data_IF_090960327267
#
_entry.id   IF_090960327267
#
_cell.length_a   1.000
_cell.length_b   1.000
_cell.length_c   1.000
_cell.angle_alpha   90.00
_cell.angle_beta   90.00
_cell.angle_gamma   90.00
#
_symmetry.space_group_name_H-M   'P 1'
#
loop_
_entity.id
_entity.type
_entity.pdbx_description
1 polymer ?
#
# COMPACT_ATOMS: atom_id res chain seq x y z
N UNK A 1 4.09 -91.56 13.79
CA UNK A 1 4.48 -90.58 14.19
C UNK A 1 3.85 -89.13 14.12
N UNK A 2 3.32 -88.37 14.60
CA UNK A 2 2.48 -87.17 14.99
C UNK A 2 1.48 -87.01 14.12
N UNK A 3 0.39 -86.26 14.69
CA UNK A 3 -0.79 -86.09 14.07
C UNK A 3 -0.46 -83.94 13.89
N UNK A 4 -1.53 -83.67 13.02
CA UNK A 4 -1.90 -82.49 12.42
C UNK A 4 -1.46 -81.10 13.17
N UNK A 5 -1.96 -79.73 12.88
CA UNK A 5 -3.10 -79.19 12.61
C UNK A 5 -3.01 -78.14 10.92
N UNK A 6 -3.80 -77.90 10.43
CA UNK A 6 -5.31 -76.99 10.85
C UNK A 6 -5.32 -76.48 9.78
N UNK A 7 -6.45 -75.62 9.69
CA UNK A 7 -7.58 -74.63 8.64
C UNK A 7 -7.25 -73.35 8.88
N UNK A 8 -6.76 -72.68 8.28
CA UNK A 8 -7.27 -71.15 8.21
C UNK A 8 -7.78 -70.52 6.83
N UNK A 9 -8.94 -70.10 6.40
CA UNK A 9 -9.20 -68.50 5.82
C UNK A 9 -8.20 -67.59 5.44
N UNK A 10 -8.72 -66.36 4.81
CA UNK A 10 -8.41 -65.09 4.38
C UNK A 10 -8.31 -64.82 3.14
N UNK A 11 -8.85 -64.35 2.51
CA UNK A 11 -8.95 -62.96 1.19
C UNK A 11 -7.95 -61.93 2.01
N UNK A 12 -6.71 -61.72 1.18
CA UNK A 12 -6.22 -60.05 0.83
C UNK A 12 -6.15 -59.41 -0.33
N UNK A 13 -7.25 -58.92 -1.26
CA UNK A 13 -7.42 -57.95 -2.07
C UNK A 13 -6.03 -57.19 -1.76
N UNK A 14 -5.06 -57.29 -2.60
CA UNK A 14 -3.89 -56.36 -2.99
C UNK A 14 -4.49 -55.37 -3.77
N UNK A 15 -5.19 -54.23 -3.32
CA UNK A 15 -5.54 -53.14 -3.86
C UNK A 15 -4.33 -52.16 -3.99
N UNK A 16 -4.09 -52.19 -5.54
CA UNK A 16 -3.24 -51.29 -5.98
C UNK A 16 -3.40 -49.86 -5.58
N UNK A 17 -3.14 -49.03 -4.25
CA UNK A 17 -3.25 -48.12 -4.48
C UNK A 17 -1.76 -46.93 -4.91
N UNK A 18 -2.19 -46.27 -6.10
CA UNK A 18 -1.30 -45.47 -6.77
C UNK A 18 -1.60 -44.57 -6.82
N UNK A 19 -1.31 -43.89 -6.02
CA UNK A 19 -1.84 -42.15 -5.60
C UNK A 19 -1.37 -41.23 -6.58
N UNK A 20 -2.44 -40.43 -6.96
CA UNK A 20 -2.55 -39.34 -8.13
C UNK A 20 -1.60 -38.26 -7.60
N UNK A 21 -0.41 -38.49 -8.46
CA UNK A 21 0.75 -37.53 -8.15
C UNK A 21 1.23 -36.84 -9.13
N UNK A 22 0.02 -35.73 -9.46
CA UNK A 22 0.12 -35.08 -10.82
C UNK A 22 -0.41 -33.04 -10.03
N UNK A 23 -0.66 -33.30 -9.09
CA UNK A 23 -1.33 -31.59 -8.02
C UNK A 23 0.52 -30.94 -8.12
N UNK A 24 1.33 -31.40 -7.81
CA UNK A 24 2.46 -31.19 -7.29
C UNK A 24 3.18 -29.90 -8.57
N UNK A 25 3.40 -30.18 -9.86
CA UNK A 25 4.38 -29.90 -10.39
C UNK A 25 3.82 -28.39 -10.74
N UNK A 26 2.47 -28.33 -11.24
CA UNK A 26 1.95 -26.86 -11.66
C UNK A 26 1.73 -25.79 -10.33
N UNK A 27 1.28 -26.54 -9.40
CA UNK A 27 1.39 -25.85 -8.10
C UNK A 27 2.76 -25.13 -7.44
N UNK A 28 3.89 -26.00 -7.93
CA UNK A 28 5.22 -25.62 -7.58
C UNK A 28 5.91 -24.02 -8.93
N UNK A 29 5.30 -24.86 -9.82
CA UNK A 29 5.67 -23.51 -10.72
C UNK A 29 5.19 -22.59 -10.63
N UNK A 30 3.76 -22.03 -10.18
CA UNK A 30 2.95 -20.74 -9.86
C UNK A 30 3.83 -20.21 -9.19
N UNK A 31 4.03 -21.44 -7.50
CA UNK A 31 4.90 -20.66 -6.28
C UNK A 31 6.27 -20.27 -6.79
N UNK A 32 7.08 -20.72 -7.72
CA UNK A 32 7.96 -20.48 -7.94
C UNK A 32 7.84 -18.58 -8.70
N UNK A 33 6.47 -18.25 -9.40
CA UNK A 33 6.66 -17.06 -10.24
C UNK A 33 5.62 -16.18 -9.29
N UNK A 34 4.90 -16.55 -8.05
CA UNK A 34 4.40 -16.08 -6.60
C UNK A 34 6.00 -15.35 -6.11
N UNK A 35 6.80 -16.29 -5.93
CA UNK A 35 8.29 -15.69 -5.40
C UNK A 35 8.64 -14.74 -5.93
N UNK A 36 9.34 -15.07 -7.02
CA UNK A 36 9.83 -13.86 -8.26
C UNK A 36 8.81 -12.29 -7.86
N UNK A 37 7.53 -12.54 -8.39
CA UNK A 37 7.10 -11.21 -8.17
C UNK A 37 6.92 -10.74 -6.57
N UNK A 38 7.34 -11.59 -5.45
CA UNK A 38 7.31 -11.16 -4.17
C UNK A 38 8.91 -10.59 -3.68
N UNK A 39 9.59 -11.51 -4.15
CA UNK A 39 11.08 -10.55 -4.85
C UNK A 39 11.40 -9.44 -5.48
N UNK A 40 10.80 -9.39 -6.30
CA UNK A 40 10.91 -7.88 -7.39
C UNK A 40 10.00 -7.35 -6.97
N UNK A 41 8.75 -6.81 -5.81
CA UNK A 41 8.45 -6.21 -5.27
C UNK A 41 8.96 -5.67 -3.89
N UNK A 42 9.50 -6.52 -3.35
CA UNK A 42 10.52 -6.52 -1.96
C UNK A 42 11.77 -5.25 -2.79
N UNK A 43 12.02 -5.70 -3.72
CA UNK A 43 13.42 -4.76 -4.25
C UNK A 43 12.61 -3.30 -4.89
N UNK A 44 11.52 -3.37 -5.20
CA UNK A 44 11.41 -1.94 -5.32
C UNK A 44 10.91 -1.27 -4.37
N UNK A 45 10.74 -1.51 -2.72
CA UNK A 45 10.21 -0.96 -1.77
C UNK A 45 11.16 -0.43 -1.19
N UNK A 46 12.81 -0.41 -1.42
CA UNK A 46 13.85 0.51 -0.50
C UNK A 46 13.51 1.66 -2.05
N UNK A 47 13.75 1.88 -2.97
CA UNK A 47 14.10 2.47 -4.39
C UNK A 47 12.64 3.60 -4.19
N UNK A 48 11.56 3.02 -4.06
CA UNK A 48 10.13 3.94 -3.75
C UNK A 48 10.63 4.57 -2.32
N UNK A 49 10.72 3.91 -1.51
CA UNK A 49 11.06 4.74 0.05
C UNK A 49 11.41 6.13 -0.12
N UNK A 50 13.12 5.49 -1.00
CA UNK A 50 13.91 6.84 -0.83
C UNK A 50 13.62 7.59 -1.95
N UNK A 51 12.94 7.28 -2.64
CA UNK A 51 12.15 8.58 -3.65
C UNK A 51 11.21 9.48 -2.91
N UNK A 52 10.41 8.75 -2.03
CA UNK A 52 9.05 9.28 -1.27
C UNK A 52 9.82 10.21 -0.48
N UNK A 53 10.99 9.82 -0.02
CA UNK A 53 11.85 10.81 1.30
C UNK A 53 12.62 11.75 0.65
N UNK A 54 12.86 12.08 -0.19
CA UNK A 54 13.37 12.71 -0.99
C UNK A 54 12.20 14.40 -1.39
N UNK A 55 11.10 13.59 -1.69
CA UNK A 55 9.71 14.61 -1.92
C UNK A 55 9.41 15.04 -0.78
N UNK A 56 9.36 14.24 0.16
CA UNK A 56 9.13 14.51 1.72
C UNK A 56 9.54 15.63 2.50
N UNK A 57 11.25 15.83 1.98
CA UNK A 57 12.60 16.94 2.36
C UNK A 57 12.23 17.80 1.88
N UNK A 58 11.81 17.82 0.14
CA UNK A 58 11.48 18.86 -0.15
C UNK A 58 9.78 19.60 0.14
N UNK A 59 9.42 18.81 0.98
CA UNK A 59 7.84 19.53 1.35
C UNK A 59 7.98 20.06 2.64
N UNK A 60 9.27 20.17 3.27
CA UNK A 60 9.38 20.80 4.84
C UNK A 60 8.88 22.23 4.80
N UNK A 61 8.29 22.28 6.02
CA UNK A 61 7.48 23.79 5.96
C UNK A 61 8.40 25.21 5.33
N UNK A 62 9.84 25.23 5.97
CA UNK A 62 10.59 25.87 5.27
C UNK A 62 10.94 26.35 3.78
N UNK A 63 10.78 24.94 3.17
CA UNK A 63 11.24 25.20 1.40
C UNK A 63 9.51 25.42 0.88
N UNK A 64 8.42 25.23 2.09
CA UNK A 64 7.06 25.89 1.49
C UNK A 64 6.68 27.06 1.30
N UNK A 65 7.57 27.47 2.82
CA UNK A 65 7.41 29.11 3.28
C UNK A 65 8.16 30.04 2.12
N UNK A 66 9.01 29.29 1.92
CA UNK A 66 9.99 30.22 0.77
C UNK A 66 9.38 29.99 -0.78
N UNK A 67 9.06 29.13 -1.42
CA UNK A 67 8.19 29.09 -2.32
C UNK A 67 6.97 29.73 -2.48
N UNK A 68 6.14 30.10 -1.29
CA UNK A 68 5.22 30.47 -1.34
C UNK A 68 4.90 32.17 -1.42
N UNK A 69 6.26 32.67 -0.38
CA UNK A 69 6.58 33.78 -0.54
C UNK A 69 7.34 34.29 -1.85
N UNK A 70 8.36 33.83 -2.51
CA UNK A 70 8.78 33.82 -3.55
C UNK A 70 7.36 34.13 -4.71
N UNK A 71 6.33 33.27 -4.91
CA UNK A 71 5.36 32.90 -5.58
C UNK A 71 4.64 34.42 -5.23
N UNK A 72 4.31 35.11 -4.39
CA UNK A 72 3.72 36.38 -3.97
C UNK A 72 4.51 37.49 -4.93
N UNK A 73 6.13 37.67 -4.37
CA UNK A 73 6.70 38.82 -5.03
C UNK A 73 6.60 38.42 -6.19
N UNK A 74 6.58 37.50 -6.92
CA UNK A 74 6.81 37.41 -8.18
C UNK A 74 4.88 37.60 -8.75
N UNK A 75 3.82 37.74 -8.35
CA UNK A 75 3.14 37.96 -8.79
C UNK A 75 2.71 39.56 -8.66
N UNK A 76 3.50 40.24 -6.96
CA UNK A 76 3.56 41.83 -7.28
C UNK A 76 4.23 42.12 -8.15
N UNK A 77 5.40 41.39 -8.66
CA UNK A 77 6.76 42.28 -9.22
C UNK A 77 5.61 42.32 -11.10
N UNK A 78 4.99 41.26 -11.30
CA UNK A 78 4.45 40.92 -12.76
C UNK A 78 2.82 42.18 -12.70
N UNK A 79 2.33 42.92 -11.92
CA UNK A 79 1.70 43.59 -11.87
C UNK A 79 0.43 43.61 -11.62
N UNK A 80 0.65 42.26 -10.61
CA UNK A 80 -0.88 41.81 -10.13
C UNK A 80 -1.19 42.92 -8.67
N UNK A 81 -2.74 43.23 -8.30
CA UNK A 81 -3.36 44.09 -7.64
C UNK A 81 -2.80 42.79 -6.45
N UNK A 82 -2.43 44.11 -5.38
CA UNK A 82 -2.11 43.37 -4.00
C UNK A 82 -2.85 42.34 -3.55
N UNK A 83 -4.77 42.34 -3.60
CA UNK A 83 -6.17 41.73 -2.66
C UNK A 83 -5.37 40.60 -3.83
N UNK A 84 -5.51 40.75 -4.86
CA UNK A 84 -5.46 39.27 -6.01
C UNK A 84 -4.18 38.60 -5.96
N UNK A 85 -3.38 38.93 -5.37
CA UNK A 85 -2.00 38.33 -4.96
C UNK A 85 -1.93 37.74 -3.85
N UNK A 86 -2.82 38.15 -3.15
CA UNK A 86 -2.75 37.60 -1.25
C UNK A 86 -3.62 36.61 -1.42
N UNK A 87 -4.93 36.64 -2.26
CA UNK A 87 -5.74 35.95 -2.77
C UNK A 87 -5.11 34.24 -3.20
N UNK A 88 -4.04 34.57 -4.31
CA UNK A 88 -4.30 33.64 -5.36
C UNK A 88 -2.53 32.67 -4.16
N UNK A 89 -2.20 33.83 -3.79
CA UNK A 89 -0.90 32.85 -2.89
C UNK A 89 -1.46 32.30 -1.53
N UNK A 90 -2.30 32.69 -0.98
CA UNK A 90 -3.45 31.65 0.03
C UNK A 90 -3.97 30.03 -1.00
N UNK A 91 -5.12 30.71 -2.05
CA UNK A 91 -5.17 29.46 -2.88
C UNK A 91 -3.71 28.42 -2.74
N UNK A 92 -2.85 28.81 -3.46
CA UNK A 92 -1.37 28.31 -3.87
C UNK A 92 -0.98 27.63 -2.17
N UNK A 93 -0.74 28.06 -1.34
CA UNK A 93 -0.40 27.52 -0.20
C UNK A 93 -1.44 26.31 0.21
N UNK A 94 -3.04 26.73 0.40
CA UNK A 94 -3.90 25.35 0.83
C UNK A 94 -3.35 24.43 -0.03
N UNK A 95 -3.59 24.39 -1.79
CA UNK A 95 -3.26 23.40 -2.58
C UNK A 95 -2.21 22.27 -2.10
N UNK A 96 -0.82 22.98 -1.98
CA UNK A 96 0.41 22.68 -1.58
C UNK A 96 0.24 21.73 -0.15
N UNK A 97 -0.75 22.36 0.93
CA UNK A 97 -0.62 21.77 2.12
C UNK A 97 -1.89 20.39 1.66
N UNK A 98 -2.65 20.73 0.58
CA UNK A 98 -3.69 18.93 0.86
C UNK A 98 -2.66 18.41 0.32
N UNK A 99 -2.07 18.32 -0.95
CA UNK A 99 -1.04 17.34 -1.60
C UNK A 99 0.19 17.03 -0.39
N UNK A 100 0.57 17.77 0.59
CA UNK A 100 1.57 17.84 1.62
C UNK A 100 0.55 16.64 2.56
N UNK A 101 -0.54 16.98 2.71
CA UNK A 101 -1.45 16.03 4.14
C UNK A 101 -1.52 14.37 2.89
N UNK A 102 -2.23 14.51 1.76
CA UNK A 102 -2.06 12.92 1.33
C UNK A 102 -0.77 12.34 1.17
N UNK A 103 0.25 12.63 1.03
CA UNK A 103 1.69 12.09 1.03
C UNK A 103 1.99 11.65 2.16
N UNK A 104 1.89 13.05 3.47
CA UNK A 104 1.75 12.14 4.51
C UNK A 104 1.05 10.90 5.03
N UNK A 105 0.04 11.08 4.83
CA UNK A 105 -1.46 10.19 4.88
C UNK A 105 -0.82 8.50 4.31
N UNK A 106 -0.34 8.58 3.25
CA UNK A 106 0.02 7.21 2.44
C UNK A 106 0.97 6.88 3.08
N UNK A 107 2.26 7.90 3.42
CA UNK A 107 3.19 7.48 4.17
C UNK A 107 2.92 7.10 5.67
N UNK A 108 2.01 7.61 6.60
CA UNK A 108 1.89 6.74 8.06
C UNK A 108 1.09 5.27 7.36
N UNK A 109 0.52 5.31 6.52
CA UNK A 109 -0.10 3.84 6.02
C UNK A 109 1.32 3.11 5.59
N UNK A 110 2.24 3.47 4.42
CA UNK A 110 3.14 2.44 4.60
C UNK A 110 4.14 2.27 5.19
N UNK A 111 3.98 2.77 6.45
CA UNK A 111 5.64 2.59 7.34
C UNK A 111 5.01 2.21 8.61
N UNK A 112 3.51 1.75 8.85
CA UNK A 112 2.96 1.10 10.00
C UNK A 112 1.81 -0.38 9.61
N UNK A 113 2.53 -1.40 10.08
CA UNK A 113 2.25 -2.63 9.23
C UNK A 113 0.39 -2.93 9.59
N UNK A 114 -0.04 -2.35 9.87
CA UNK A 114 -1.25 -2.96 11.20
C UNK A 114 -2.18 -1.09 10.88
N UNK A 115 -3.20 -0.88 9.67
CA UNK A 115 -4.51 -1.12 9.15
C UNK A 115 -5.76 -0.81 10.52
N UNK A 116 -5.86 -0.34 11.37
CA UNK A 116 -6.44 -0.76 12.71
C UNK A 116 -8.03 0.27 11.27
N UNK A 117 -8.87 -1.11 10.91
CA UNK A 117 -10.35 -1.15 10.76
C UNK A 117 -10.94 0.13 11.53
N UNK A 118 -10.35 0.80 12.57
CA UNK A 118 -10.90 1.85 13.34
C UNK A 118 -10.68 3.00 13.06
N UNK A 119 -9.45 3.32 12.73
CA UNK A 119 -9.07 4.32 11.57
C UNK A 119 -9.74 4.72 10.64
N UNK A 120 -9.82 3.75 9.62
CA UNK A 120 -10.97 3.76 8.70
C UNK A 120 -11.59 4.44 8.81
N UNK A 121 -12.96 3.67 9.68
CA UNK A 121 -14.33 4.01 9.96
C UNK A 121 -14.39 5.25 10.23
N UNK A 122 -13.56 5.97 10.73
CA UNK A 122 -13.09 7.15 11.72
C UNK A 122 -13.29 8.25 10.21
N UNK A 123 -12.25 8.38 9.57
CA UNK A 123 -12.26 8.90 8.03
C UNK A 123 -13.33 9.05 7.29
N UNK A 124 -13.93 7.62 7.12
CA UNK A 124 -15.17 7.51 6.41
C UNK A 124 -16.12 8.26 6.91
N UNK A 125 -16.42 8.19 8.32
CA UNK A 125 -17.61 9.20 8.79
C UNK A 125 -17.24 10.61 8.81
N UNK A 126 -16.18 11.00 9.27
CA UNK A 126 -15.93 12.58 8.99
C UNK A 126 -15.85 12.86 7.68
N UNK A 127 -15.70 11.85 6.26
CA UNK A 127 -15.43 11.92 5.19
C UNK A 127 -16.98 12.55 4.57
N UNK A 128 -18.07 11.15 5.46
CA UNK A 128 -19.62 11.46 4.96
C UNK A 128 -20.45 12.50 5.92
N UNK A 129 -20.07 13.07 6.96
CA UNK A 129 -20.14 14.17 7.60
C UNK A 129 -19.70 15.67 6.98
N UNK A 130 -19.05 15.96 6.42
CA UNK A 130 -18.42 16.93 5.79
C UNK A 130 -19.06 17.16 4.08
N UNK A 131 -19.62 16.09 3.92
CA UNK A 131 -20.23 16.49 2.56
C UNK A 131 -21.77 16.24 2.36
N UNK A 132 -22.17 15.86 3.70
CA UNK A 132 -23.87 16.24 4.03
C UNK A 132 -23.65 17.69 4.72
N UNK A 133 -23.28 18.44 4.83
CA UNK A 133 -22.84 20.04 5.51
C UNK A 133 -22.64 20.73 3.98
N UNK A 134 -22.79 20.00 2.98
CA UNK A 134 -22.25 20.73 1.63
C UNK A 134 -23.43 20.40 0.78
N UNK A 135 -24.63 19.58 1.14
CA UNK A 135 -25.82 19.84 0.42
C UNK A 135 -26.92 20.36 1.22
#
# INVERSE_FOLDING_TARGET
MCCPPEENEGEEAKGRKVKIRVESEEAKELKEVFNAITEFVRNIKGPVKDLMEVILNTLKGDVLGEEVGKFYVKLKESGVPEDLAKELTRKFLNERLIVSKLIKDILSRGGRGEFRAEEIEKIVKEAKEAQKERQ
#
